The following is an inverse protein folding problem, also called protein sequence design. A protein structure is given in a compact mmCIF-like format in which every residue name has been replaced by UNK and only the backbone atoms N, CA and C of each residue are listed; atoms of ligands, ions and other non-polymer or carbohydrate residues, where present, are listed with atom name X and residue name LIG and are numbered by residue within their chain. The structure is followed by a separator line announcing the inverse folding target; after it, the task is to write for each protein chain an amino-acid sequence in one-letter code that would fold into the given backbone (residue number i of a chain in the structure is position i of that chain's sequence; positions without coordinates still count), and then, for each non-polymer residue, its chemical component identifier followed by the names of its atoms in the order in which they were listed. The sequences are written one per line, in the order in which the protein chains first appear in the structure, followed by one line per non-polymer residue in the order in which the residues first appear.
data_IF_886653466863
#
_entry.id   IF_886653466863
#
_cell.length_a   1.000
_cell.length_b   1.000
_cell.length_c   1.000
_cell.angle_alpha   90.00
_cell.angle_beta   90.00
_cell.angle_gamma   90.00
#
_symmetry.space_group_name_H-M   'P 1'
#
loop_
_entity.id
_entity.type
_entity.pdbx_description
1 polymer ?
#
# COMPACT_ATOMS: atom_id res chain seq x y z
N UNK A 1 3.32 -37.67 -46.94
CA UNK A 1 2.97 -37.49 -45.52
C UNK A 1 1.60 -37.74 -45.56
N UNK A 2 0.76 -38.44 -45.36
CA UNK A 2 -0.77 -38.66 -45.80
C UNK A 2 -1.72 -39.00 -44.59
N UNK A 3 -2.41 -37.54 -44.48
CA UNK A 3 -2.72 -37.55 -43.04
C UNK A 3 -4.20 -38.94 -43.28
N UNK A 4 -4.52 -39.30 -41.24
CA UNK A 4 -5.41 -40.08 -41.46
C UNK A 4 -6.80 -39.64 -41.16
N UNK A 5 -7.65 -40.15 -41.75
CA UNK A 5 -9.40 -39.42 -41.35
C UNK A 5 -9.66 -38.72 -40.41
N UNK A 6 -8.80 -39.14 -39.03
CA UNK A 6 -9.51 -38.82 -38.15
C UNK A 6 -8.53 -37.18 -37.82
N UNK A 7 -7.59 -36.95 -38.33
CA UNK A 7 -7.12 -35.97 -38.60
C UNK A 7 -7.53 -34.87 -39.17
N UNK A 8 -7.64 -35.33 -41.05
CA UNK A 8 -8.88 -34.55 -41.51
C UNK A 8 -10.28 -33.96 -40.89
N UNK A 9 -10.77 -35.03 -40.10
CA UNK A 9 -11.91 -34.33 -39.78
C UNK A 9 -11.87 -33.37 -38.44
N UNK A 10 -10.68 -33.27 -37.30
CA UNK A 10 -10.25 -32.99 -37.05
C UNK A 10 -9.89 -30.99 -37.52
N UNK A 11 -9.11 -31.04 -38.26
CA UNK A 11 -8.82 -30.15 -39.57
C UNK A 11 -10.29 -29.20 -39.50
N UNK A 12 -11.21 -30.24 -40.16
CA UNK A 12 -11.98 -29.70 -40.76
C UNK A 12 -12.78 -28.37 -39.56
N UNK A 13 -12.89 -29.75 -38.54
CA UNK A 13 -13.86 -28.83 -37.45
C UNK A 13 -13.15 -27.98 -36.47
N UNK A 14 -11.78 -27.78 -36.82
CA UNK A 14 -10.77 -26.49 -36.10
C UNK A 14 -10.89 -25.34 -37.09
N UNK A 15 -11.50 -25.72 -38.51
CA UNK A 15 -11.64 -24.67 -39.45
C UNK A 15 -12.86 -24.10 -39.38
N UNK A 16 -14.01 -25.08 -38.97
CA UNK A 16 -15.23 -24.59 -38.79
C UNK A 16 -16.18 -25.08 -40.06
N UNK A 17 -15.58 -25.89 -40.87
CA UNK A 17 -16.01 -26.72 -42.22
C UNK A 17 -17.07 -27.84 -41.26
N UNK A 18 -18.23 -28.42 -42.67
CA UNK A 18 -18.44 -29.32 -42.19
C UNK A 18 -17.92 -30.30 -42.51
N UNK A 19 -17.96 -31.94 -41.50
CA UNK A 19 -16.90 -32.86 -41.74
C UNK A 19 -17.40 -33.99 -43.08
N UNK A 20 -18.03 -33.47 -43.93
CA UNK A 20 -18.56 -33.75 -45.36
C UNK A 20 -18.57 -32.79 -46.58
N UNK A 21 -17.49 -32.05 -46.17
CA UNK A 21 -16.57 -31.42 -47.44
C UNK A 21 -15.47 -32.25 -47.74
N UNK A 22 -15.65 -32.78 -49.05
CA UNK A 22 -14.68 -33.42 -49.93
C UNK A 22 -13.65 -32.87 -50.97
N UNK A 23 -14.26 -31.00 -51.20
CA UNK A 23 -13.37 -30.54 -51.87
C UNK A 23 -11.92 -30.43 -51.11
N UNK A 24 -11.17 -30.74 -51.88
CA UNK A 24 -9.74 -30.14 -51.44
C UNK A 24 -9.06 -28.48 -51.19
N UNK A 25 -9.49 -28.20 -52.43
CA UNK A 25 -9.59 -26.84 -52.60
C UNK A 25 -9.76 -25.33 -51.37
N UNK A 26 -11.25 -26.18 -51.62
CA UNK A 26 -12.39 -24.92 -50.31
C UNK A 26 -11.36 -25.08 -48.64
N UNK A 27 -11.14 -26.59 -48.57
CA UNK A 27 -9.90 -26.55 -47.13
C UNK A 27 -8.86 -25.72 -47.10
N UNK A 28 -8.34 -25.81 -48.18
CA UNK A 28 -7.18 -24.96 -48.34
C UNK A 28 -7.56 -23.52 -48.42
N UNK A 29 -8.76 -23.11 -49.05
CA UNK A 29 -8.50 -21.83 -49.04
C UNK A 29 -9.32 -21.01 -47.73
N UNK A 30 -10.26 -21.83 -46.98
CA UNK A 30 -10.46 -22.01 -45.85
C UNK A 30 -9.54 -21.34 -44.76
N UNK A 31 -8.39 -22.51 -44.92
CA UNK A 31 -7.23 -22.66 -43.55
C UNK A 31 -6.26 -21.01 -44.40
N UNK A 32 -6.15 -20.83 -45.53
CA UNK A 32 -5.40 -19.62 -46.08
C UNK A 32 -6.31 -18.50 -45.32
N UNK A 33 -8.03 -18.27 -45.38
CA UNK A 33 -8.25 -16.97 -45.15
C UNK A 33 -7.94 -17.15 -43.37
N UNK A 34 -8.29 -18.41 -43.21
CA UNK A 34 -7.99 -18.11 -40.94
C UNK A 34 -6.91 -18.10 -41.13
N UNK A 35 -5.86 -18.09 -41.44
CA UNK A 35 -4.30 -17.77 -41.40
C UNK A 35 -3.84 -15.99 -41.74
N UNK A 36 -5.05 -15.26 -42.43
CA UNK A 36 -4.85 -14.17 -42.91
C UNK A 36 -6.06 -13.26 -42.05
N UNK A 37 -6.32 -13.61 -41.68
CA UNK A 37 -7.81 -13.30 -41.37
C UNK A 37 -6.89 -12.07 -39.96
N UNK A 38 -7.40 -10.89 -39.81
CA UNK A 38 -7.10 -9.94 -38.76
C UNK A 38 -6.66 -10.60 -37.52
N UNK A 39 -6.15 -10.72 -36.21
CA UNK A 39 -6.27 -11.55 -35.26
C UNK A 39 -7.37 -10.26 -34.34
N UNK A 40 -8.58 -10.54 -34.09
CA UNK A 40 -8.86 -9.42 -32.90
C UNK A 40 -8.44 -10.10 -31.81
N UNK A 41 -7.36 -9.09 -31.02
CA UNK A 41 -7.09 -9.13 -30.16
C UNK A 41 -8.01 -8.75 -28.85
N UNK A 42 -9.41 -8.54 -28.67
CA UNK A 42 -10.01 -8.71 -27.99
C UNK A 42 -10.46 -10.48 -27.83
N UNK A 43 -10.76 -11.09 -29.36
CA UNK A 43 -11.08 -12.23 -28.58
C UNK A 43 -10.49 -13.12 -28.30
N UNK A 44 -8.61 -13.46 -28.53
CA UNK A 44 -8.14 -13.40 -27.91
C UNK A 44 -7.98 -13.05 -26.50
N UNK A 45 -7.75 -11.26 -26.03
CA UNK A 45 -8.21 -11.61 -24.58
C UNK A 45 -8.94 -12.48 -24.20
N UNK A 46 -10.29 -11.92 -24.32
CA UNK A 46 -11.46 -12.84 -23.73
C UNK A 46 -11.39 -14.89 -23.70
N UNK A 47 -10.98 -15.22 -24.47
CA UNK A 47 -10.00 -16.30 -24.48
C UNK A 47 -9.28 -16.96 -23.67
N UNK A 48 -8.51 -15.97 -23.03
CA UNK A 48 -7.17 -16.13 -22.09
C UNK A 48 -7.88 -15.59 -21.04
N UNK A 49 -8.92 -15.26 -20.18
CA UNK A 49 -9.42 -14.36 -19.16
C UNK A 49 -8.30 -12.84 -19.13
N UNK A 50 -7.97 -12.43 -20.21
CA UNK A 50 -7.00 -11.58 -20.15
C UNK A 50 -7.91 -10.13 -20.30
N UNK A 51 -7.84 -9.05 -20.47
CA UNK A 51 -8.52 -7.65 -21.10
C UNK A 51 -7.25 -7.16 -21.92
N UNK A 52 -8.16 -6.32 -23.08
CA UNK A 52 -7.53 -5.54 -23.85
C UNK A 52 -7.30 -3.97 -22.91
N UNK A 53 -6.34 -3.65 -22.82
CA UNK A 53 -6.18 -2.02 -22.27
C UNK A 53 -5.20 -1.33 -23.43
N UNK A 54 -5.69 0.27 -23.43
CA UNK A 54 -5.15 0.90 -24.12
C UNK A 54 -3.44 0.90 -23.18
N UNK A 55 -2.87 1.00 -23.97
CA UNK A 55 -1.08 1.06 -23.68
C UNK A 55 -0.76 2.52 -22.83
N UNK A 56 -1.37 3.87 -23.41
CA UNK A 56 -0.91 4.67 -22.44
C UNK A 56 -1.92 5.40 -21.42
N UNK A 57 -3.20 4.13 -20.66
CA UNK A 57 -4.04 4.39 -19.73
C UNK A 57 -3.22 3.25 -18.81
N UNK A 58 -2.70 2.34 -19.63
CA UNK A 58 -1.92 0.86 -18.75
C UNK A 58 -0.36 1.98 -17.81
N UNK A 59 0.44 2.38 -18.83
CA UNK A 59 1.40 3.40 -18.26
C UNK A 59 1.13 4.55 -17.59
N UNK A 60 0.14 5.17 -17.46
CA UNK A 60 -0.50 6.20 -16.62
C UNK A 60 -1.12 5.58 -15.23
N UNK A 61 -2.15 4.57 -15.14
CA UNK A 61 -2.14 3.48 -13.57
C UNK A 61 -0.76 3.19 -13.37
N UNK A 62 -0.19 2.28 -13.77
CA UNK A 62 1.16 2.06 -13.08
C UNK A 62 1.92 3.43 -12.62
N UNK A 63 2.00 3.98 -13.04
CA UNK A 63 2.44 5.47 -12.67
C UNK A 63 1.87 6.41 -11.42
N UNK A 64 0.32 5.86 -11.46
CA UNK A 64 -0.30 6.18 -10.53
C UNK A 64 -0.14 5.33 -9.21
N UNK A 65 -0.32 3.84 -9.29
CA UNK A 65 0.06 3.10 -9.02
C UNK A 65 1.14 2.84 -7.45
N UNK A 66 2.13 3.37 -8.36
CA UNK A 66 3.63 3.86 -7.82
C UNK A 66 3.43 4.89 -6.59
N UNK A 67 2.79 6.33 -7.23
CA UNK A 67 2.83 7.10 -6.56
C UNK A 67 2.34 6.84 -5.14
N UNK A 68 0.92 5.81 -5.45
CA UNK A 68 -0.18 5.74 -4.55
C UNK A 68 0.82 4.82 -3.33
N UNK A 69 1.49 4.22 -3.60
CA UNK A 69 2.53 3.51 -2.47
C UNK A 69 3.42 4.07 -2.05
N UNK A 70 4.23 5.22 -2.58
CA UNK A 70 4.60 6.19 -1.81
C UNK A 70 4.11 7.12 -1.13
N UNK A 71 2.90 7.52 -1.19
CA UNK A 71 1.98 8.29 -0.29
C UNK A 71 1.72 7.25 0.80
N UNK A 72 1.08 5.73 0.33
CA UNK A 72 0.85 5.17 1.69
C UNK A 72 2.09 5.11 2.63
N UNK A 73 3.12 4.82 1.96
CA UNK A 73 4.42 4.52 3.01
C UNK A 73 4.34 5.78 3.51
N UNK A 74 4.53 7.05 3.04
CA UNK A 74 5.02 8.54 3.87
C UNK A 74 3.51 8.30 4.68
N UNK A 75 2.47 8.38 4.31
CA UNK A 75 1.15 8.87 5.62
C UNK A 75 1.49 7.49 6.66
N UNK A 76 1.73 5.92 6.71
CA UNK A 76 1.92 5.39 7.64
C UNK A 76 3.09 5.92 8.73
N UNK A 77 4.44 6.24 7.96
CA UNK A 77 5.49 6.69 8.48
C UNK A 77 5.22 8.40 9.36
N UNK A 78 4.11 9.12 9.22
CA UNK A 78 3.57 10.09 9.49
C UNK A 78 2.56 9.83 10.62
N UNK A 79 1.53 8.88 10.79
CA UNK A 79 0.77 8.32 11.88
C UNK A 79 1.45 7.53 12.66
N UNK A 80 3.00 7.08 12.72
CA UNK A 80 3.76 6.86 13.47
C UNK A 80 4.32 7.77 14.51
N UNK A 81 4.70 8.75 13.95
CA UNK A 81 5.85 9.84 14.31
C UNK A 81 4.34 10.75 15.23
N UNK A 82 3.03 11.27 14.75
CA UNK A 82 2.24 11.54 15.37
C UNK A 82 1.44 11.06 16.87
N UNK A 83 1.64 9.42 16.60
CA UNK A 83 1.74 8.77 17.74
C UNK A 83 2.27 9.43 18.62
N UNK A 84 3.73 9.18 18.68
CA UNK A 84 4.95 9.03 19.30
C UNK A 84 4.99 10.56 19.89
N UNK A 85 4.57 11.33 18.77
CA UNK A 85 4.85 12.88 19.40
C UNK A 85 3.55 13.29 20.76
N UNK A 86 2.51 12.53 20.47
CA UNK A 86 1.53 12.72 20.99
C UNK A 86 2.09 12.30 22.57
N UNK A 87 2.50 11.17 22.33
CA UNK A 87 2.28 10.65 23.70
C UNK A 87 3.72 11.51 24.77
N UNK A 88 4.77 11.93 23.75
CA UNK A 88 5.20 12.73 24.26
C UNK A 88 5.03 14.22 24.81
N UNK A 89 4.50 14.84 24.56
CA UNK A 89 3.65 16.07 24.88
C UNK A 89 2.90 15.74 25.84
N UNK A 90 2.15 14.53 25.87
CA UNK A 90 1.44 13.84 27.85
C UNK A 90 2.27 13.61 28.50
N UNK A 91 3.33 13.41 28.44
CA UNK A 91 4.48 13.23 29.18
C UNK A 91 4.17 11.73 29.60
N UNK A 92 3.81 10.91 28.72
CA UNK A 92 3.87 9.28 28.76
C UNK A 92 5.25 8.80 28.56
N UNK A 93 6.37 9.11 27.44
CA UNK A 93 7.39 8.97 27.33
C UNK A 93 8.24 9.88 27.11
N UNK A 94 9.64 10.12 27.34
CA UNK A 94 10.54 10.74 27.72
C UNK A 94 10.96 11.46 26.19
N UNK A 95 11.47 12.52 25.13
CA UNK A 95 11.80 13.00 24.10
C UNK A 95 12.69 12.20 23.68
N UNK A 96 13.95 11.54 24.47
CA UNK A 96 14.97 10.70 24.32
C UNK A 96 14.72 9.13 23.98
N UNK A 97 13.08 9.19 24.16
CA UNK A 97 12.94 7.54 23.83
C UNK A 97 12.25 7.17 22.20
N UNK A 98 11.83 8.72 21.87
CA UNK A 98 11.16 8.90 20.35
C UNK A 98 11.64 7.99 19.61
N UNK A 99 13.00 7.94 19.34
CA UNK A 99 13.92 7.00 18.09
C UNK A 99 13.52 5.77 18.55
N UNK A 100 13.11 5.13 19.81
CA UNK A 100 13.37 3.93 20.39
C UNK A 100 11.64 3.20 19.71
N UNK A 101 10.73 4.21 19.96
CA UNK A 101 9.02 4.11 19.95
C UNK A 101 8.57 4.01 18.54
N UNK A 102 9.70 4.98 17.42
CA UNK A 102 9.46 4.58 16.34
C UNK A 102 9.99 3.32 15.12
N UNK A 103 10.93 2.81 16.28
CA UNK A 103 11.47 1.68 15.64
C UNK A 103 10.77 0.63 15.97
N UNK A 104 10.18 0.71 17.15
CA UNK A 104 9.24 -0.30 17.80
C UNK A 104 7.86 -0.69 17.01
N UNK A 105 7.24 0.85 16.48
CA UNK A 105 6.03 1.22 15.59
C UNK A 105 6.02 0.70 14.14
N UNK A 106 7.87 1.04 13.84
CA UNK A 106 8.03 0.43 12.48
C UNK A 106 7.86 -1.88 12.22
N UNK A 107 8.22 -1.83 13.46
CA UNK A 107 8.45 -3.41 13.63
C UNK A 107 6.60 -4.04 13.74
N UNK A 108 6.30 -3.10 15.20
CA UNK A 108 4.86 -3.33 15.43
C UNK A 108 3.50 -2.45 15.33
N UNK A 109 2.95 -1.85 14.50
CA UNK A 109 1.93 -0.42 14.21
C UNK A 109 1.02 -0.75 15.59
N UNK A 110 0.34 -2.12 15.64
CA UNK A 110 -0.47 -1.73 17.05
C UNK A 110 0.02 -1.60 18.04
N UNK A 111 1.29 -1.57 18.87
CA UNK A 111 1.79 -0.68 19.85
C UNK A 111 1.34 0.93 20.11
N UNK A 112 0.89 1.52 19.04
CA UNK A 112 0.13 2.70 19.29
C UNK A 112 -0.84 2.17 20.25
N UNK A 113 -1.32 1.62 19.54
CA UNK A 113 -2.15 1.64 21.31
C UNK A 113 -1.83 1.66 22.50
N UNK A 114 -0.86 0.51 22.82
CA UNK A 114 -0.18 0.65 24.26
C UNK A 114 0.23 2.01 24.36
N UNK A 115 0.82 2.60 23.66
CA UNK A 115 1.16 4.08 23.56
C UNK A 115 0.45 4.78 23.95
N UNK A 116 -0.58 4.86 23.30
CA UNK A 116 -1.88 5.97 23.58
C UNK A 116 -2.46 5.58 24.73
N UNK A 117 -2.29 4.56 25.05
CA UNK A 117 -2.69 4.14 27.13
C UNK A 117 -1.86 4.32 28.14
N UNK A 118 -0.63 4.68 28.14
CA UNK A 118 -0.21 4.91 28.97
C UNK A 118 -0.05 6.35 29.88
N UNK A 119 -0.30 6.15 31.21
CA UNK A 119 -0.37 7.19 31.69
C UNK A 119 0.91 8.11 31.61
N UNK A 120 0.75 9.58 32.22
CA UNK A 120 1.02 10.68 32.29
C UNK A 120 2.54 10.28 33.43
N UNK A 121 3.92 9.86 32.84
CA UNK A 121 4.63 9.58 34.01
C UNK A 121 5.82 10.33 34.14
N UNK A 122 5.92 11.38 33.31
CA UNK A 122 7.15 13.03 33.41
C UNK A 122 6.31 14.17 34.06
N UNK A 123 5.93 14.64 34.86
CA UNK A 123 5.63 16.18 35.35
C UNK A 123 5.54 16.50 34.29
N UNK A 124 4.80 17.11 33.64
CA UNK A 124 5.51 18.65 32.61
C UNK A 124 4.34 19.75 33.47
N UNK A 125 3.35 19.99 34.73
CA UNK A 125 3.16 21.15 35.41
C UNK A 125 4.27 21.22 36.46
N UNK A 126 4.42 22.13 36.69
CA UNK A 126 5.21 22.95 37.85
C UNK A 126 4.39 22.24 38.94
N UNK A 127 5.51 21.58 39.61
CA UNK A 127 5.91 20.69 40.86
C UNK A 127 5.90 21.91 41.75
N UNK A 128 6.74 23.08 41.74
CA UNK A 128 6.97 24.36 42.61
C UNK A 128 7.72 25.35 42.20
N UNK A 129 7.54 26.25 42.34
CA UNK A 129 8.89 27.29 42.10
C UNK A 129 8.73 28.23 43.37
N UNK A 130 10.16 28.65 43.74
CA UNK A 130 10.52 29.64 44.88
C UNK A 130 9.55 30.72 44.82
N UNK A 131 9.28 31.11 46.09
CA UNK A 131 8.23 32.70 45.75
C UNK A 131 9.43 33.36 46.70
N UNK A 132 10.62 34.19 46.31
CA UNK A 132 11.24 35.15 46.98
C UNK A 132 10.82 36.05 47.74
N UNK A 133 9.87 35.76 47.87
CA UNK A 133 8.93 36.75 48.95
C UNK A 133 8.56 36.01 50.29
N UNK A 134 8.71 34.72 50.05
CA UNK A 134 8.62 33.43 51.47
C UNK A 134 9.44 32.70 51.84
N UNK A 135 10.65 33.11 51.42
CA UNK A 135 12.01 32.50 51.94
C UNK A 135 12.26 33.66 53.33
N UNK A 136 11.20 33.57 54.19
CA UNK A 136 11.54 34.06 55.83
C UNK A 136 11.99 35.49 55.90
N UNK A 137 10.89 35.93 56.06
CA UNK A 137 10.83 37.93 56.78
C UNK A 137 12.16 37.50 57.33
N UNK A 138 13.20 37.97 57.25
CA UNK A 138 14.34 38.20 58.09
C UNK A 138 14.03 38.77 59.18
N UNK A 139 14.31 38.64 60.34
CA UNK A 139 13.64 39.44 61.38
C UNK A 139 14.38 40.74 61.47
N UNK A 140 13.50 41.79 61.48
CA UNK A 140 13.85 43.14 61.54
C UNK A 140 14.53 43.30 62.35
N UNK A 141 15.88 44.34 62.76
CA UNK A 141 16.34 44.85 63.65
C UNK A 141 15.34 45.35 64.75
N UNK A 142 14.34 45.80 64.70
CA UNK A 142 13.51 45.95 65.69
C UNK A 142 12.78 44.81 66.48
N UNK A 143 12.97 43.95 65.78
CA UNK A 143 12.39 42.49 66.47
C UNK A 143 12.98 42.11 67.94
N UNK A 144 14.21 42.74 68.25
CA UNK A 144 15.21 42.50 69.49
C UNK A 144 14.71 43.48 70.34
N UNK A 145 14.01 43.09 71.54
CA UNK A 145 13.83 43.90 72.84
C UNK A 145 14.65 43.76 74.01
N UNK A 146 16.07 44.30 74.16
CA UNK A 146 16.73 44.27 75.40
C UNK A 146 16.08 44.13 76.67
#
# INVERSE_FOLDING_TARGET
MEFTPEQITRLLEAVGLTTDVTDAETVVLAVEDLATAPVDAAAVAAKTGGLVIDPTVYETLRSEAERGRAVAAAAATREREQAVNAAVSKGAIPPARKAHWMTVLEADPTMAKVLASMPNVIPLDELGHCNPEDDGQSPSPSDYVW
#
